data_IF_206309221607
#
_entry.id   IF_206309221607
#
_cell.length_a   1.000
_cell.length_b   1.000
_cell.length_c   1.000
_cell.angle_alpha   90.00
_cell.angle_beta   90.00
_cell.angle_gamma   90.00
#
_symmetry.space_group_name_H-M   'P 1'
#
loop_
_entity.id
_entity.type
_entity.pdbx_description
1 polymer ?
#
# COMPACT_ATOMS: atom_id res chain seq x y z
N UNK A 1 -3.68 -40.94 2.17
CA UNK A 1 -3.57 -41.88 3.30
C UNK A 1 -4.50 -40.74 4.21
N UNK A 2 -3.33 -39.36 4.18
CA UNK A 2 -3.82 -38.29 5.54
C UNK A 2 -5.24 -37.42 5.24
N UNK A 3 -5.89 -37.26 3.84
CA UNK A 3 -6.87 -36.88 3.67
C UNK A 3 -8.25 -37.81 4.00
N UNK A 4 -8.11 -38.69 4.32
CA UNK A 4 -9.32 -39.87 4.46
C UNK A 4 -9.46 -39.97 6.09
N UNK A 5 -8.73 -39.69 6.29
CA UNK A 5 -8.60 -40.04 8.12
C UNK A 5 -9.17 -38.73 8.74
N UNK A 6 -9.06 -37.66 7.97
CA UNK A 6 -9.64 -36.19 8.47
C UNK A 6 -10.87 -35.87 8.79
N UNK A 7 -11.40 -36.65 7.05
CA UNK A 7 -12.68 -36.92 6.55
C UNK A 7 -13.40 -37.80 7.18
N UNK A 8 -13.55 -38.60 7.97
CA UNK A 8 -14.09 -39.36 9.12
C UNK A 8 -13.93 -38.58 10.31
N UNK A 9 -13.26 -38.25 10.86
CA UNK A 9 -13.41 -37.51 12.13
C UNK A 9 -13.82 -36.36 12.11
N UNK A 10 -14.06 -35.77 11.00
CA UNK A 10 -15.07 -34.70 10.92
C UNK A 10 -16.72 -34.58 10.95
N UNK A 11 -16.77 -35.79 9.99
CA UNK A 11 -18.09 -36.20 10.23
C UNK A 11 -18.80 -36.61 11.57
N UNK A 12 -17.93 -37.99 12.23
CA UNK A 12 -18.36 -38.01 13.32
C UNK A 12 -18.55 -37.32 14.55
N UNK A 13 -17.83 -36.55 14.42
CA UNK A 13 -17.90 -35.05 15.41
C UNK A 13 -19.03 -34.53 14.88
N UNK A 14 -19.49 -33.91 13.77
CA UNK A 14 -20.51 -33.30 13.59
C UNK A 14 -22.09 -34.05 13.67
N UNK A 15 -21.92 -35.76 13.50
CA UNK A 15 -23.04 -36.42 13.68
C UNK A 15 -23.41 -36.50 15.26
N UNK A 16 -22.08 -36.55 16.46
CA UNK A 16 -22.53 -36.29 17.93
C UNK A 16 -23.25 -35.02 18.32
N UNK A 17 -23.00 -34.01 17.52
CA UNK A 17 -23.68 -32.74 17.71
C UNK A 17 -24.48 -32.06 17.05
N UNK A 18 -25.07 -33.21 16.39
CA UNK A 18 -26.51 -33.16 15.88
C UNK A 18 -26.37 -31.97 14.65
N UNK A 19 -25.47 -32.00 14.28
CA UNK A 19 -25.25 -30.47 13.14
C UNK A 19 -25.31 -30.77 11.64
N UNK A 20 -26.65 -30.05 10.98
CA UNK A 20 -26.92 -31.16 9.81
C UNK A 20 -26.09 -30.23 8.76
N UNK A 21 -25.14 -30.96 8.19
CA UNK A 21 -24.07 -30.36 7.35
C UNK A 21 -25.00 -30.82 6.09
N UNK A 22 -24.52 -29.64 5.38
CA UNK A 22 -24.89 -29.61 4.00
C UNK A 22 -23.63 -30.16 2.96
N UNK A 23 -24.04 -31.37 1.77
CA UNK A 23 -22.95 -31.97 1.09
C UNK A 23 -22.68 -30.64 0.03
N UNK A 24 -21.44 -30.60 0.22
CA UNK A 24 -20.53 -30.02 -0.74
C UNK A 24 -19.90 -30.84 -1.25
N UNK A 25 -19.90 -30.45 -2.83
CA UNK A 25 -18.86 -31.45 -3.50
C UNK A 25 -17.56 -31.16 -3.58
N UNK A 26 -16.94 -32.44 -3.92
CA UNK A 26 -15.15 -32.08 -3.88
C UNK A 26 -14.96 -31.31 -4.84
N UNK A 27 -13.55 -30.13 -4.55
CA UNK A 27 -13.15 -29.19 -5.37
C UNK A 27 -13.80 -27.96 -5.71
N UNK A 28 -15.30 -27.49 -5.73
CA UNK A 28 -15.95 -26.65 -5.74
C UNK A 28 -16.02 -25.38 -5.05
N UNK A 29 -14.64 -24.56 -4.90
CA UNK A 29 -14.51 -23.04 -4.40
C UNK A 29 -15.11 -22.23 -4.81
N UNK A 30 -16.37 -22.55 -5.79
CA UNK A 30 -17.55 -21.46 -5.96
C UNK A 30 -19.11 -21.12 -5.09
N UNK A 31 -18.98 -22.81 -4.34
CA UNK A 31 -19.77 -23.05 -3.67
C UNK A 31 -19.68 -22.53 -2.18
N UNK A 32 -18.59 -21.96 -2.01
CA UNK A 32 -18.18 -21.46 -0.30
C UNK A 32 -18.73 -20.09 -0.83
N UNK A 33 -19.88 -19.27 0.56
CA UNK A 33 -19.98 -18.22 0.24
C UNK A 33 -19.18 -16.98 1.09
N UNK A 34 -18.29 -17.64 1.96
CA UNK A 34 -16.91 -16.71 2.29
C UNK A 34 -15.61 -16.92 1.36
N UNK A 35 -15.68 -17.94 0.25
CA UNK A 35 -14.47 -17.35 -0.58
C UNK A 35 -14.96 -16.36 -1.63
N UNK A 36 -16.17 -16.87 -2.18
CA UNK A 36 -16.82 -15.81 -3.22
C UNK A 36 -16.78 -14.00 -2.75
N UNK A 37 -17.59 -13.86 -1.53
CA UNK A 37 -18.15 -12.80 -0.94
C UNK A 37 -16.88 -11.95 -0.30
N UNK A 38 -16.61 -12.74 0.79
CA UNK A 38 -15.40 -12.27 1.91
C UNK A 38 -14.42 -11.93 1.42
N UNK A 39 -13.57 -12.27 0.71
CA UNK A 39 -12.37 -12.49 -0.03
C UNK A 39 -12.22 -11.13 -1.15
N UNK A 40 -13.10 -11.47 -1.95
CA UNK A 40 -13.02 -10.59 -2.91
C UNK A 40 -13.61 -9.00 -2.34
N UNK A 41 -14.30 -9.02 -1.03
CA UNK A 41 -14.66 -7.83 -0.77
C UNK A 41 -13.44 -6.71 0.01
N UNK A 42 -12.41 -8.25 0.79
CA UNK A 42 -11.38 -7.65 1.99
C UNK A 42 -10.15 -7.26 0.61
N UNK A 43 -9.83 -8.33 0.00
CA UNK A 43 -8.46 -7.85 -1.41
C UNK A 43 -8.87 -6.41 -2.31
N UNK A 44 -9.61 -6.21 -2.26
CA UNK A 44 -10.18 -4.75 -2.89
C UNK A 44 -9.83 -3.47 -1.78
N UNK A 45 -9.98 -3.49 -0.41
CA UNK A 45 -9.35 -2.28 0.33
C UNK A 45 -7.86 -2.54 0.82
N UNK A 46 -7.67 -3.67 0.33
CA UNK A 46 -6.02 -3.75 0.45
C UNK A 46 -5.57 -3.45 -0.41
N UNK A 47 -5.40 -3.61 -1.27
CA UNK A 47 -4.79 -3.06 -2.77
C UNK A 47 -5.07 -1.52 -2.85
N UNK A 48 -5.90 -1.13 -2.34
CA UNK A 48 -5.92 0.35 -2.62
C UNK A 48 -5.57 0.88 -1.39
N UNK A 49 -5.57 0.52 -0.39
CA UNK A 49 -4.63 1.20 0.70
C UNK A 49 -2.98 1.29 0.50
N UNK A 50 -2.34 -0.01 0.06
CA UNK A 50 -0.81 0.27 -0.21
C UNK A 50 -0.44 0.78 -1.69
N UNK A 51 -1.17 1.18 -2.81
CA UNK A 51 -0.96 1.72 -3.97
C UNK A 51 -1.03 3.04 -3.39
N UNK A 52 -2.07 3.90 -2.64
CA UNK A 52 -2.39 5.07 -2.50
C UNK A 52 -1.56 5.55 -1.47
N UNK A 53 -1.14 4.70 -0.37
CA UNK A 53 0.30 5.03 0.60
C UNK A 53 1.43 5.38 0.01
N UNK A 54 1.81 4.31 -1.05
CA UNK A 54 2.75 4.64 -2.02
C UNK A 54 2.91 5.56 -2.60
N UNK A 55 1.80 6.38 -3.86
CA UNK A 55 1.71 7.02 -4.88
C UNK A 55 1.52 8.66 -3.58
N UNK A 56 1.20 8.50 -2.63
CA UNK A 56 1.14 9.81 -1.23
C UNK A 56 3.14 9.99 -0.74
N UNK A 57 3.60 8.82 -0.93
CA UNK A 57 5.08 9.11 -0.44
C UNK A 57 6.10 9.90 -1.26
N UNK A 58 5.47 9.29 -2.86
CA UNK A 58 6.76 9.72 -3.90
C UNK A 58 6.09 10.58 -4.22
N UNK A 59 4.72 11.51 -4.02
CA UNK A 59 4.44 12.54 -4.28
C UNK A 59 4.75 14.12 -3.64
N UNK A 60 5.43 13.20 -1.84
CA UNK A 60 5.66 14.42 -0.82
C UNK A 60 7.48 13.88 -1.27
N UNK A 61 8.28 13.23 -1.44
CA UNK A 61 9.12 13.15 -1.82
C UNK A 61 9.70 13.80 -3.11
N UNK A 62 9.19 14.18 -4.03
CA UNK A 62 9.04 14.80 -5.11
C UNK A 62 8.70 16.13 -4.84
N UNK A 63 7.94 16.24 -4.32
CA UNK A 63 7.60 18.03 -4.06
C UNK A 63 8.82 18.63 -2.89
N UNK A 64 9.40 17.76 -1.96
CA UNK A 64 10.73 18.10 -0.90
C UNK A 64 11.92 18.39 -2.05
N UNK A 65 12.11 17.47 -2.95
CA UNK A 65 13.22 17.86 -4.13
C UNK A 65 13.04 18.72 -4.76
N UNK A 66 11.57 19.21 -4.93
CA UNK A 66 11.39 20.66 -5.76
C UNK A 66 11.48 21.60 -5.16
N UNK A 67 11.31 21.94 -3.70
CA UNK A 67 11.81 22.68 -2.85
C UNK A 67 12.87 23.05 -2.35
N UNK A 68 13.67 22.15 -1.97
CA UNK A 68 14.93 22.43 -1.81
C UNK A 68 15.64 22.94 -3.17
N UNK A 69 15.43 22.73 -4.59
CA UNK A 69 16.30 22.96 -5.66
C UNK A 69 15.96 24.42 -5.62
N UNK A 70 14.51 24.87 -5.50
CA UNK A 70 14.05 26.11 -5.27
C UNK A 70 14.61 27.07 -4.55
N UNK A 71 15.05 26.60 -3.02
CA UNK A 71 15.72 27.51 -2.00
C UNK A 71 17.41 27.57 -2.75
N UNK A 72 17.78 26.81 -3.21
CA UNK A 72 19.37 27.01 -3.58
C UNK A 72 19.34 27.71 -4.90
N UNK A 73 18.33 27.98 -5.70
CA UNK A 73 18.58 29.01 -6.75
C UNK A 73 18.08 30.45 -5.71
N UNK A 74 17.29 30.47 -5.11
CA UNK A 74 17.61 31.47 -4.35
C UNK A 74 18.18 32.44 -3.55
N UNK A 75 18.76 31.16 -3.05
CA UNK A 75 20.59 31.37 -2.23
C UNK A 75 21.37 31.45 -2.94
N UNK A 76 21.60 31.16 -4.42
CA UNK A 76 22.90 31.28 -5.19
C UNK A 76 22.21 32.87 -6.17
N UNK A 77 21.26 33.14 -5.89
CA UNK A 77 20.49 34.20 -7.20
C UNK A 77 20.89 35.78 -5.57
N UNK A 78 20.76 35.30 -4.21
CA UNK A 78 20.69 36.20 -3.32
C UNK A 78 22.26 36.81 -3.08
N UNK A 79 23.59 35.73 -3.33
CA UNK A 79 24.55 35.70 -3.31
C UNK A 79 25.47 36.50 -4.41
N UNK A 80 24.74 36.01 -6.01
CA UNK A 80 24.95 37.13 -6.50
C UNK A 80 24.81 38.30 -6.80
N UNK A 81 23.73 38.71 -6.41
CA UNK A 81 23.23 40.13 -6.29
C UNK A 81 24.29 40.63 -5.36
N UNK A 82 24.60 40.26 -3.70
CA UNK A 82 25.40 40.30 -2.81
C UNK A 82 26.87 40.83 -3.31
N UNK A 83 27.36 40.04 -4.54
CA UNK A 83 29.04 40.05 -5.08
C UNK A 83 29.01 41.34 -6.12
N UNK A 84 27.53 41.48 -6.96
CA UNK A 84 27.79 42.51 -8.43
C UNK A 84 27.62 43.97 -7.14
N UNK A 85 26.96 44.09 -6.30
CA UNK A 85 26.82 45.28 -5.32
C UNK A 85 27.97 45.59 -4.88
N UNK A 86 29.03 44.57 -4.26
CA UNK A 86 30.34 44.76 -3.50
C UNK A 86 31.51 45.08 -4.71
N UNK A 87 31.73 44.91 -5.55
CA UNK A 87 32.34 44.94 -6.64
C UNK A 87 32.31 46.30 -7.26
N UNK A 88 30.88 46.67 -7.11
CA UNK A 88 30.55 48.21 -7.84
C UNK A 88 31.17 49.31 -6.87
N UNK A 89 31.06 49.16 -4.89
CA UNK A 89 31.45 49.56 -3.97
C UNK A 89 33.27 50.08 -4.29
N UNK A 90 34.16 49.12 -4.54
CA UNK A 90 35.65 49.24 -4.96
C UNK A 90 36.47 50.21 -6.28
N UNK A 91 35.28 50.34 -6.77
CA UNK A 91 36.03 51.06 -8.05
C UNK A 91 36.14 52.57 -8.11
N UNK A 92 36.12 52.93 -7.21
CA UNK A 92 35.76 55.07 -7.32
C UNK A 92 36.97 55.38 -6.14
N UNK A 93 38.36 55.06 -6.04
CA UNK A 93 39.05 55.66 -5.94
C UNK A 93 40.32 56.24 -6.90
#
# INVERSE_FOLDING_TARGET
>A
MHHVILHWFCVTFFAKNSTHIVPQPPYSPDLAPCDFWLYSKLQRPMRTIVLVQYISEQRKFEYGIRKDRRRRRVKKKKKLYKLVRKGRNTGTK
#
